data_IF_373992942150
#
_entry.id   IF_373992942150
#
_cell.length_a   1.000
_cell.length_b   1.000
_cell.length_c   1.000
_cell.angle_alpha   90.00
_cell.angle_beta   90.00
_cell.angle_gamma   90.00
#
_symmetry.space_group_name_H-M   'P 1'
#
loop_
_entity.id
_entity.type
_entity.pdbx_description
1 polymer ?
#
# COMPACT_ATOMS: atom_id res chain seq x y z
N UNK A 1 -2.71 13.10 -18.32
CA UNK A 1 -3.31 11.28 -18.50
C UNK A 1 -2.33 10.15 -17.47
N UNK A 2 -1.20 10.50 -17.27
CA UNK A 2 -0.18 9.63 -16.03
C UNK A 2 -0.72 9.54 -14.89
N UNK A 3 -2.05 10.66 -13.98
CA UNK A 3 -2.19 10.42 -12.62
C UNK A 3 -3.24 9.14 -12.32
N UNK A 4 -4.35 9.35 -13.50
CA UNK A 4 -5.60 8.33 -13.15
C UNK A 4 -4.96 7.03 -13.70
N UNK A 5 -4.41 6.83 -14.51
CA UNK A 5 -4.11 5.76 -15.14
C UNK A 5 -2.93 4.99 -13.86
N UNK A 6 -2.11 5.83 -13.29
CA UNK A 6 -0.98 5.08 -12.36
C UNK A 6 -1.85 4.82 -10.68
N UNK A 7 -2.89 5.60 -10.42
CA UNK A 7 -3.42 5.66 -9.21
C UNK A 7 -4.35 4.06 -9.57
N UNK A 8 -4.98 3.70 -10.99
CA UNK A 8 -6.12 2.66 -11.48
C UNK A 8 -4.42 1.11 -11.50
N UNK A 9 -3.51 1.36 -12.41
CA UNK A 9 -2.08 0.77 -11.69
C UNK A 9 -2.63 0.10 -10.69
N UNK A 10 -2.19 1.36 -9.11
CA UNK A 10 -1.50 0.49 -7.93
C UNK A 10 -3.09 -0.54 -7.51
N UNK A 11 -4.29 0.41 -7.43
CA UNK A 11 -5.41 -0.55 -7.58
C UNK A 11 -5.36 -2.28 -8.04
N UNK A 12 -5.43 -2.35 -9.52
CA UNK A 12 -5.01 -3.27 -10.20
C UNK A 12 -3.79 -3.97 -9.59
N UNK A 13 -2.60 -4.21 -8.98
CA UNK A 13 -1.72 -4.40 -8.39
C UNK A 13 -2.31 -5.11 -7.18
N UNK A 14 -2.61 -4.06 -6.56
CA UNK A 14 -3.16 -4.05 -5.01
C UNK A 14 -3.66 -5.74 -5.01
N UNK A 15 -5.23 -5.59 -6.66
CA UNK A 15 -5.94 -6.75 -6.22
C UNK A 15 -5.53 -8.17 -7.00
N UNK A 16 -4.34 -8.04 -7.73
CA UNK A 16 -3.63 -8.72 -8.10
C UNK A 16 -2.91 -9.70 -7.58
N UNK A 17 -2.53 -8.89 -6.19
CA UNK A 17 -1.62 -9.26 -5.59
C UNK A 17 -2.35 -9.97 -4.45
N UNK A 18 -3.57 -9.67 -3.83
CA UNK A 18 -4.26 -10.07 -3.09
C UNK A 18 -4.84 -11.43 -3.67
N UNK A 19 -5.16 -11.53 -4.59
CA UNK A 19 -5.56 -12.67 -5.49
C UNK A 19 -4.36 -13.59 -5.79
N UNK A 20 -3.44 -13.37 -6.09
CA UNK A 20 -2.29 -15.10 -5.90
C UNK A 20 -1.97 -14.90 -4.56
N UNK A 21 -2.40 -14.32 -3.15
CA UNK A 21 -1.77 -14.82 -1.92
C UNK A 21 -3.10 -15.94 -1.42
N UNK A 22 -4.20 -14.95 -2.11
CA UNK A 22 -5.54 -15.82 -1.00
C UNK A 22 -5.88 -16.48 -2.45
N UNK A 23 -6.10 -16.58 -3.40
CA UNK A 23 -7.11 -16.91 -4.53
C UNK A 23 -8.61 -16.84 -4.70
N UNK A 24 -9.13 -16.94 -5.55
CA UNK A 24 -10.40 -16.96 -5.86
C UNK A 24 -11.62 -16.71 -4.94
N UNK A 25 -12.59 -16.09 -4.31
CA UNK A 25 -13.78 -15.99 -3.61
C UNK A 25 -13.32 -16.06 -2.04
N UNK A 26 -12.06 -14.99 -1.85
CA UNK A 26 -12.02 -14.90 -0.52
C UNK A 26 -12.14 -13.09 -0.53
N UNK A 27 -12.13 -12.29 -1.14
CA UNK A 27 -12.84 -10.70 -1.43
C UNK A 27 -13.72 -10.76 -2.31
N UNK A 28 -14.89 -9.89 -1.31
CA UNK A 28 -16.18 -9.38 -1.15
C UNK A 28 -15.85 -7.92 -2.36
N UNK A 29 -16.98 -7.70 -3.08
CA UNK A 29 -16.83 -6.45 -3.95
C UNK A 29 -16.61 -5.51 -3.01
N UNK A 30 -17.19 -5.39 -1.45
CA UNK A 30 -16.68 -4.44 -0.60
C UNK A 30 -15.87 -4.16 0.16
N UNK A 31 -15.30 -5.52 -0.01
CA UNK A 31 -13.73 -5.61 0.30
C UNK A 31 -12.66 -4.97 -0.31
N UNK A 32 -13.01 -5.69 -1.84
CA UNK A 32 -12.24 -4.44 -3.33
C UNK A 32 -12.32 -3.00 -2.74
N UNK A 33 -13.68 -2.74 -3.04
CA UNK A 33 -13.74 -1.33 -2.84
C UNK A 33 -13.04 -0.11 -2.01
N UNK A 34 -12.87 -1.22 -1.00
CA UNK A 34 -12.23 -0.31 0.74
C UNK A 34 -10.91 -0.54 0.32
N UNK A 35 -9.82 -1.60 -0.15
CA UNK A 35 -8.72 -1.87 -0.59
C UNK A 35 -8.23 -0.73 -2.20
N UNK A 36 -9.24 -0.54 -2.85
CA UNK A 36 -8.78 0.13 -3.88
C UNK A 36 -9.04 1.75 -3.09
N UNK A 37 -9.91 1.94 -2.20
CA UNK A 37 -9.73 3.31 -1.62
C UNK A 37 -8.51 3.53 -1.15
N UNK A 38 -7.87 2.98 -0.18
CA UNK A 38 -7.03 2.80 0.55
C UNK A 38 -5.15 3.13 -0.80
N UNK A 39 -5.39 2.42 -1.70
CA UNK A 39 -4.53 2.54 -2.78
C UNK A 39 -4.71 4.05 -3.24
N UNK A 40 -5.69 4.71 -3.46
CA UNK A 40 -5.99 5.96 -4.23
C UNK A 40 -5.85 6.87 -2.92
N UNK A 41 -6.02 6.73 -1.61
CA UNK A 41 -6.12 7.58 -0.48
C UNK A 41 -4.62 7.97 -0.04
N UNK A 42 -3.73 7.23 -0.14
CA UNK A 42 -2.67 7.46 0.06
C UNK A 42 -1.66 8.47 -0.83
N UNK A 43 -1.98 8.47 -2.20
CA UNK A 43 -1.64 9.55 -3.09
C UNK A 43 -2.32 11.03 -2.28
N UNK A 44 -3.69 11.02 -1.40
CA UNK A 44 -3.80 12.82 -1.22
C UNK A 44 -3.09 13.25 -0.73
N UNK A 45 -1.56 12.72 -0.51
CA UNK A 45 -0.61 13.23 0.73
C UNK A 45 0.03 14.16 -0.04
N UNK A 46 0.06 13.66 -1.85
CA UNK A 46 0.60 14.31 -2.65
C UNK A 46 -0.05 15.74 -2.67
N UNK A 47 -1.19 15.92 -2.98
CA UNK A 47 -1.71 17.52 -2.92
C UNK A 47 -1.65 17.98 -1.94
N UNK A 48 -1.85 17.62 -0.50
CA UNK A 48 -1.28 17.89 0.68
C UNK A 48 0.15 19.27 1.11
N UNK A 49 0.87 18.20 0.61
CA UNK A 49 2.67 18.51 0.01
C UNK A 49 2.84 19.49 -1.09
N UNK A 50 2.10 19.14 -2.15
CA UNK A 50 2.39 19.93 -3.44
C UNK A 50 1.24 21.70 -2.83
N UNK A 51 0.81 21.86 -1.77
CA UNK A 51 -0.51 22.56 -2.06
C UNK A 51 -0.69 22.74 -3.09
N UNK A 52 -1.88 22.28 -4.03
CA UNK A 52 -2.14 21.95 -4.98
C UNK A 52 -3.01 21.23 -5.19
N UNK A 53 -3.63 21.44 -5.95
CA UNK A 53 -4.82 20.72 -7.16
C UNK A 53 -5.09 20.15 -7.94
N UNK A 54 -3.62 20.51 -8.41
CA UNK A 54 -3.19 20.70 -9.76
C UNK A 54 -2.00 19.19 -9.53
N UNK A 55 -2.72 18.04 -10.70
CA UNK A 55 -2.14 16.68 -10.56
C UNK A 55 -0.37 16.67 -10.99
N UNK A 56 0.00 17.77 -11.73
CA UNK A 56 0.87 18.09 -12.33
C UNK A 56 2.24 18.29 -11.29
N UNK A 57 1.62 19.12 -9.93
CA UNK A 57 2.22 19.61 -9.05
C UNK A 57 2.34 18.12 -8.00
N UNK A 58 1.18 17.25 -7.90
CA UNK A 58 1.33 16.56 -7.12
C UNK A 58 2.53 14.79 -7.40
N UNK A 59 2.82 15.11 -9.26
CA UNK A 59 3.71 14.04 -9.77
C UNK A 59 5.04 14.39 -9.26
N UNK A 60 5.35 16.10 -9.47
CA UNK A 60 6.42 16.41 -9.94
C UNK A 60 7.11 16.84 -8.33
N UNK A 61 6.73 16.60 -7.12
CA UNK A 61 7.20 16.53 -6.20
C UNK A 61 8.60 16.12 -5.64
N UNK A 62 9.68 16.98 -5.43
CA UNK A 62 11.18 16.22 -5.26
C UNK A 62 10.76 14.96 -4.17
N UNK A 63 10.43 15.48 -3.35
CA UNK A 63 10.55 14.13 -2.51
C UNK A 63 9.18 13.65 -2.37
N UNK A 64 8.55 12.02 -2.21
CA UNK A 64 7.41 11.65 -1.70
C UNK A 64 7.20 12.00 -0.15
N UNK A 65 5.82 12.47 -0.21
CA UNK A 65 5.42 12.49 1.23
C UNK A 65 5.28 11.52 2.23
N UNK A 66 5.48 11.74 3.24
CA UNK A 66 5.19 10.95 4.73
C UNK A 66 4.58 9.74 4.57
N UNK A 67 3.56 9.68 3.85
CA UNK A 67 2.24 8.03 4.00
C UNK A 67 3.11 7.15 2.77
N UNK A 68 3.95 7.84 1.96
CA UNK A 68 4.86 6.65 1.34
C UNK A 68 5.81 5.91 1.85
N UNK A 69 5.40 5.27 3.14
CA UNK A 69 6.38 4.72 3.94
C UNK A 69 5.64 3.23 4.26
N UNK A 70 7.18 2.15 4.31
CA UNK A 70 6.48 0.51 4.58
C UNK A 70 5.78 0.96 6.50
N UNK A 71 6.76 2.27 6.75
CA UNK A 71 5.94 2.48 8.13
C UNK A 71 4.91 2.50 8.56
N UNK A 72 4.51 3.28 7.16
CA UNK A 72 2.76 3.92 7.38
C UNK A 72 1.96 3.42 7.25
N UNK A 73 2.05 2.62 6.13
CA UNK A 73 1.37 1.57 5.67
C UNK A 73 1.09 0.44 6.61
N UNK A 74 2.02 0.12 7.11
CA UNK A 74 1.74 -1.04 8.34
C UNK A 74 1.31 -0.42 9.56
N UNK A 75 1.43 0.62 9.87
CA UNK A 75 0.73 1.59 11.14
C UNK A 75 -0.92 1.45 10.61
N UNK A 76 -1.09 2.04 9.51
CA UNK A 76 -2.78 2.13 9.08
C UNK A 76 -3.62 0.95 9.17
N UNK A 77 -2.35 -0.25 8.55
CA UNK A 77 -3.07 -1.76 8.37
C UNK A 77 -3.30 -1.85 9.99
N UNK A 78 -2.67 -1.70 11.03
CA UNK A 78 -2.27 -2.37 11.89
C UNK A 78 -3.69 -1.04 12.95
N UNK A 79 -3.88 0.23 12.89
CA UNK A 79 -5.04 0.85 13.24
C UNK A 79 -6.53 0.64 12.51
N UNK A 80 -6.58 0.27 11.75
CA UNK A 80 -8.06 0.11 10.76
C UNK A 80 -7.98 -1.75 11.40
N UNK A 81 -7.26 -2.88 11.26
CA UNK A 81 -7.58 -3.92 12.18
C UNK A 81 -7.74 -4.16 13.66
N UNK A 82 -7.35 -3.08 14.46
CA UNK A 82 -7.98 -3.37 15.63
C UNK A 82 -9.73 -2.83 15.79
N UNK A 83 -9.95 -2.29 15.00
CA UNK A 83 -11.44 -1.77 15.27
C UNK A 83 -12.30 -3.16 14.69
N UNK A 84 -11.54 -4.62 14.53
CA UNK A 84 -12.06 -5.35 13.73
C UNK A 84 -12.16 -6.36 14.50
N UNK A 85 -13.48 -7.87 14.82
CA UNK A 85 -13.65 -9.17 15.41
C UNK A 85 -12.20 -10.14 15.06
N UNK A 86 -11.66 -10.57 16.07
CA UNK A 86 -10.30 -11.34 16.50
C UNK A 86 -10.31 -12.09 14.70
N UNK A 87 -11.64 -12.77 14.32
CA UNK A 87 -11.37 -13.70 13.44
C UNK A 87 -11.16 -13.01 12.27
N UNK A 88 -11.60 -11.89 11.82
CA UNK A 88 -11.10 -10.93 10.85
C UNK A 88 -10.02 -9.90 10.65
N UNK A 89 -9.36 -9.61 12.44
CA UNK A 89 -8.55 -8.86 12.12
C UNK A 89 -7.06 -8.79 11.84
N UNK A 90 -6.62 -10.33 11.49
CA UNK A 90 -5.73 -10.92 10.58
C UNK A 90 -5.62 -10.74 8.57
N UNK A 91 -6.87 -11.62 8.92
CA UNK A 91 -7.47 -11.14 7.32
C UNK A 91 -7.20 -9.52 6.65
N UNK A 92 -7.81 -8.48 7.27
CA UNK A 92 -7.91 -7.30 7.07
C UNK A 92 -6.65 -6.05 6.87
N UNK A 93 -5.81 -6.63 8.49
CA UNK A 93 -4.17 -6.38 8.70
C UNK A 93 -3.44 -6.83 7.52
N UNK A 94 -3.38 -7.81 6.68
CA UNK A 94 -3.32 -8.24 5.70
C UNK A 94 -3.21 -7.93 4.23
N UNK A 95 -4.52 -7.69 4.21
CA UNK A 95 -5.17 -7.08 2.70
C UNK A 95 -5.21 -5.24 2.43
N UNK A 96 -5.18 -4.75 3.87
CA UNK A 96 -4.76 -3.68 3.64
C UNK A 96 -3.24 -3.41 3.63
N UNK A 97 -2.30 -3.78 4.25
CA UNK A 97 -0.69 -4.15 3.97
C UNK A 97 -0.60 -3.90 3.06
N UNK A 98 -0.78 -5.59 2.76
CA UNK A 98 -0.61 -5.81 0.96
C UNK A 98 -0.68 -4.31 -0.17
N UNK A 99 -1.98 -3.93 -0.01
CA UNK A 99 -2.28 -2.92 -0.95
C UNK A 99 -1.28 -1.71 -0.56
N UNK A 100 -1.11 -1.49 0.47
CA UNK A 100 -0.60 -0.09 0.47
C UNK A 100 1.00 -0.39 0.51
N UNK A 101 1.59 -1.73 0.74
CA UNK A 101 2.85 -1.73 0.72
C UNK A 101 3.25 -2.11 -0.95
N UNK A 102 2.00 -2.43 -1.61
CA UNK A 102 2.54 -2.86 -3.07
C UNK A 102 2.32 -1.59 -3.79
N UNK A 103 1.59 -0.57 -3.49
CA UNK A 103 1.99 0.99 -4.09
C UNK A 103 3.05 1.60 -3.48
N UNK A 104 3.31 1.58 -2.25
CA UNK A 104 4.43 2.15 -1.88
C UNK A 104 5.94 1.46 -2.56
N UNK A 105 5.91 0.30 -2.80
CA UNK A 105 6.83 -0.38 -2.90
C UNK A 105 6.72 0.06 -5.19
N UNK A 106 6.17 0.23 -5.39
CA UNK A 106 6.18 0.17 -6.66
C UNK A 106 6.52 1.50 -6.99
N UNK A 107 6.29 2.78 -6.46
CA UNK A 107 6.40 3.89 -6.21
C UNK A 107 8.65 4.12 -6.39
N UNK A 108 8.82 3.48 -5.35
CA UNK A 108 10.12 3.14 -4.73
C UNK A 108 11.22 2.75 -5.93
N UNK A 109 10.72 1.97 -6.74
CA UNK A 109 10.83 1.35 -8.08
C UNK A 109 11.41 2.60 -8.96
N UNK A 110 10.25 3.34 -9.36
CA UNK A 110 10.45 4.09 -10.41
C UNK A 110 11.28 5.35 -10.28
N UNK A 111 12.34 5.25 -9.24
CA UNK A 111 13.17 6.51 -8.88
C UNK A 111 12.85 7.81 -8.02
N UNK A 112 11.27 7.52 -7.08
CA UNK A 112 11.42 8.71 -6.30
C UNK A 112 11.71 7.89 -4.80
N UNK A 113 12.21 9.12 -4.38
CA UNK A 113 12.82 9.06 -2.90
C UNK A 113 12.07 8.83 -2.04
N UNK A 114 11.53 7.37 -1.90
CA UNK A 114 10.43 7.03 -0.97
C UNK A 114 11.44 6.72 0.57
N UNK A 115 10.72 7.36 1.59
CA UNK A 115 11.25 7.42 2.40
C UNK A 115 10.60 6.17 3.80
N UNK A 116 11.73 5.24 3.86
CA UNK A 116 11.55 3.50 3.78
C UNK A 116 10.92 3.66 5.64
N UNK A 117 11.80 4.11 6.42
CA UNK A 117 12.37 4.04 7.97
C UNK A 117 11.98 5.98 8.40
N UNK A 118 10.96 6.49 8.56
CA UNK A 118 10.45 7.34 9.50
C UNK A 118 10.78 6.85 10.78
N UNK A 119 11.60 7.59 11.67
CA UNK A 119 11.79 9.36 11.42
C UNK A 119 13.20 9.27 10.71
N UNK A 120 13.65 8.24 10.17
CA UNK A 120 15.38 8.67 9.74
C UNK A 120 15.18 8.75 7.99
N UNK A 121 15.79 9.81 7.67
CA UNK A 121 16.07 9.90 5.70
C UNK A 121 16.38 8.51 5.08
N UNK A 122 15.70 8.47 4.44
CA UNK A 122 16.10 6.95 3.58
C UNK A 122 17.41 7.56 2.69
N UNK A 123 18.67 6.51 3.61
CA UNK A 123 19.20 6.44 3.02
C UNK A 123 20.07 5.85 1.72
N UNK A 124 19.32 6.54 0.57
CA UNK A 124 19.53 5.62 -0.73
C UNK A 124 19.28 5.02 -1.16
N UNK A 125 18.27 3.55 -0.36
CA UNK A 125 17.83 2.76 -0.58
C UNK A 125 17.60 2.43 -2.02
N UNK A 126 18.21 1.72 -3.11
CA UNK A 126 18.39 1.82 -3.95
C UNK A 126 17.03 0.23 -4.48
N UNK A 127 16.34 0.10 -5.21
CA UNK A 127 15.30 -0.79 -5.65
C UNK A 127 15.28 -2.34 -4.25
N UNK A 128 14.19 -1.78 -3.74
CA UNK A 128 14.07 -3.28 -3.01
C UNK A 128 13.35 -4.60 -4.29
N UNK A 129 13.90 -5.30 -4.28
CA UNK A 129 13.04 -6.57 -5.11
C UNK A 129 11.60 -6.64 -5.01
N UNK A 130 10.80 -6.63 -6.08
CA UNK A 130 9.48 -6.49 -5.30
C UNK A 130 9.27 -8.10 -4.60
N UNK A 131 10.08 -9.04 -5.35
CA UNK A 131 9.66 -10.84 -4.53
C UNK A 131 10.16 -10.59 -2.71
N UNK A 132 11.04 -9.47 -2.24
CA UNK A 132 11.14 -9.53 -0.99
C UNK A 132 10.28 -8.78 -0.22
N UNK A 133 9.03 -8.15 -0.45
CA UNK A 133 7.89 -7.42 0.06
C UNK A 133 6.91 -8.73 0.03
N UNK A 134 6.78 -9.42 -1.20
CA UNK A 134 5.71 -10.76 -1.59
C UNK A 134 6.37 -12.09 -0.11
N UNK A 135 7.49 -11.92 0.13
CA UNK A 135 8.56 -13.16 1.19
C UNK A 135 7.45 -12.74 2.59
N UNK A 136 7.96 -11.07 2.94
CA UNK A 136 7.04 -11.08 3.68
C UNK A 136 5.84 -10.93 4.40
N UNK A 137 4.74 -10.44 3.32
CA UNK A 137 3.68 -10.66 3.31
C UNK A 137 3.23 -12.42 3.58
N UNK A 138 3.86 -13.23 2.62
CA UNK A 138 3.51 -14.60 2.85
C UNK A 138 3.94 -15.16 4.21
N UNK A 139 4.96 -14.85 4.55
CA UNK A 139 5.37 -15.04 5.94
C UNK A 139 4.50 -14.68 6.79
N UNK A 140 4.04 -13.36 6.58
CA UNK A 140 2.84 -12.77 7.76
C UNK A 140 1.32 -13.58 7.99
N UNK A 141 0.73 -14.20 6.40
CA UNK A 141 -0.14 -14.95 6.55
C UNK A 141 -0.32 -15.98 6.93
N UNK A 142 0.87 -16.79 7.25
CA UNK A 142 0.90 -18.01 8.05
C UNK A 142 0.48 -17.95 9.60
N UNK A 143 0.81 -16.82 10.16
CA UNK A 143 0.70 -16.06 11.38
C UNK A 143 -1.14 -15.62 11.72
N UNK A 144 -1.80 -15.99 10.59
CA UNK A 144 -3.19 -15.21 10.68
C UNK A 144 -4.20 -16.67 10.31
N UNK A 145 -5.49 -16.50 11.14
CA UNK A 145 -6.23 -18.10 11.11
C UNK A 145 -6.85 -18.00 9.68
N UNK A 146 -6.97 -19.12 8.95
CA UNK A 146 -7.53 -19.45 7.80
C UNK A 146 -9.44 -19.05 8.39
N UNK A 147 -9.99 -18.50 7.59
CA UNK A 147 -11.11 -19.03 7.47
C UNK A 147 -11.87 -20.07 7.45
N UNK A 148 -12.62 -20.51 7.85
CA UNK A 148 -13.16 -21.74 8.23
C UNK A 148 -14.22 -22.05 7.14
#
# INVERSE_FOLDING_TARGET
MVSLADSFVHGLIAVLAIFMTYGRGIISLKELILLVSFAVLIDLDHGIAARSFDLNDWISLPRRPFSHSILFSLAVATIFSLWLSKERKGLYFSLIAITLISHVTRDATYGASTPWNLPFPSVGIQEIPYFVVWIAISIGHDFFPKRK
#
